data_IF_280522286321
#
_entry.id   IF_280522286321
#
_cell.length_a   1.000
_cell.length_b   1.000
_cell.length_c   1.000
_cell.angle_alpha   90.00
_cell.angle_beta   90.00
_cell.angle_gamma   90.00
#
_symmetry.space_group_name_H-M   'P 1'
#
loop_
_entity.id
_entity.type
_entity.pdbx_description
1 polymer ?
#
# COMPACT_ATOMS: atom_id res chain seq x y z
N UNK A 1 1.37 24.71 -49.43
CA UNK A 1 2.18 24.00 -48.35
C UNK A 1 3.07 22.77 -48.84
N UNK A 2 4.33 22.74 -49.36
CA UNK A 2 4.95 21.95 -49.66
C UNK A 2 5.16 20.56 -49.18
N UNK A 3 4.58 19.34 -50.03
CA UNK A 3 4.42 18.13 -49.63
C UNK A 3 5.66 17.49 -48.57
N UNK A 4 6.88 18.13 -48.61
CA UNK A 4 7.86 17.77 -47.65
C UNK A 4 7.39 17.85 -46.14
N UNK A 5 6.63 19.38 -46.46
CA UNK A 5 6.38 20.07 -44.63
C UNK A 5 5.38 19.21 -44.05
N UNK A 6 4.34 18.90 -45.12
CA UNK A 6 3.37 17.52 -44.98
C UNK A 6 3.42 16.61 -43.91
N UNK A 7 4.48 16.09 -44.80
CA UNK A 7 4.91 14.49 -43.89
C UNK A 7 5.53 14.85 -42.57
N UNK A 8 6.47 16.03 -42.45
CA UNK A 8 7.08 16.53 -41.31
C UNK A 8 6.18 16.86 -40.68
N UNK A 9 5.11 17.24 -40.83
CA UNK A 9 3.98 17.43 -39.87
C UNK A 9 2.95 16.28 -39.01
N UNK A 10 3.06 15.57 -40.13
CA UNK A 10 2.13 13.93 -39.86
C UNK A 10 3.16 13.28 -38.92
N UNK A 11 4.28 13.40 -39.21
CA UNK A 11 5.50 12.53 -38.41
C UNK A 11 5.80 13.25 -36.89
N UNK A 12 5.49 14.47 -36.73
CA UNK A 12 5.31 15.20 -35.71
C UNK A 12 4.62 14.63 -34.73
N UNK A 13 2.82 14.82 -35.43
CA UNK A 13 2.03 14.40 -34.70
C UNK A 13 2.03 12.86 -34.30
N UNK A 14 2.80 11.98 -34.89
CA UNK A 14 2.77 10.81 -34.41
C UNK A 14 3.41 10.53 -33.20
N UNK A 15 4.45 11.03 -33.75
CA UNK A 15 5.75 11.13 -31.91
C UNK A 15 5.14 11.45 -31.17
N UNK A 16 4.11 12.43 -31.21
CA UNK A 16 3.55 13.07 -29.97
C UNK A 16 2.20 12.42 -29.05
N UNK A 17 2.02 11.38 -29.66
CA UNK A 17 0.96 10.35 -29.20
C UNK A 17 1.63 8.99 -28.17
N UNK A 18 2.40 8.59 -28.56
CA UNK A 18 3.10 7.59 -27.67
C UNK A 18 3.89 7.88 -26.34
N UNK A 19 3.40 8.97 -25.80
CA UNK A 19 3.58 9.22 -24.19
C UNK A 19 2.32 8.31 -24.06
N UNK A 20 2.37 7.61 -23.63
CA UNK A 20 0.90 7.06 -22.40
C UNK A 20 1.95 6.77 -20.96
N UNK A 21 1.61 7.87 -20.14
CA UNK A 21 2.36 8.07 -19.06
C UNK A 21 1.52 7.15 -18.42
N UNK A 22 2.40 5.67 -17.92
CA UNK A 22 1.82 4.68 -16.82
C UNK A 22 1.60 6.09 -15.73
N UNK A 23 0.46 5.52 -15.30
CA UNK A 23 0.17 5.77 -14.09
C UNK A 23 0.86 5.60 -12.80
N UNK A 24 0.74 7.08 -11.98
CA UNK A 24 2.12 6.98 -10.90
C UNK A 24 1.03 5.97 -9.82
N UNK A 25 2.17 5.03 -9.52
CA UNK A 25 1.53 4.69 -7.95
C UNK A 25 1.15 5.33 -6.49
N UNK A 26 -0.85 5.05 -6.64
CA UNK A 26 -1.49 6.56 -5.76
C UNK A 26 -0.75 5.82 -4.61
N UNK A 27 -0.37 4.46 -3.91
CA UNK A 27 -0.51 4.71 -2.59
C UNK A 27 0.89 4.51 -2.09
N UNK A 28 1.94 5.21 -2.64
CA UNK A 28 3.23 5.61 -2.73
C UNK A 28 3.37 6.93 -1.64
N UNK A 29 2.42 7.68 -1.67
CA UNK A 29 2.04 8.99 -1.21
C UNK A 29 1.60 9.04 0.29
N UNK A 30 0.97 7.57 0.41
CA UNK A 30 0.50 7.16 1.57
C UNK A 30 1.46 6.66 2.84
N UNK A 31 2.74 5.85 1.98
CA UNK A 31 3.99 5.40 2.18
C UNK A 31 5.14 6.63 3.00
N UNK A 32 4.81 7.69 2.44
CA UNK A 32 5.63 9.33 3.33
C UNK A 32 4.88 10.07 4.58
N UNK A 33 3.65 9.14 4.15
CA UNK A 33 2.99 9.64 5.43
C UNK A 33 2.70 9.07 6.32
N UNK A 34 3.87 8.24 6.37
CA UNK A 34 3.73 7.10 7.92
C UNK A 34 2.62 6.49 8.62
N UNK A 35 1.42 6.42 8.01
CA UNK A 35 0.65 5.90 8.71
C UNK A 35 0.05 4.38 8.29
N UNK A 36 0.89 3.75 7.69
CA UNK A 36 0.86 2.17 7.53
C UNK A 36 1.86 1.74 8.60
N UNK A 37 0.85 0.25 8.88
CA UNK A 37 1.06 -0.89 9.35
C UNK A 37 2.25 -1.68 8.98
N UNK A 38 2.04 -1.88 7.85
CA UNK A 38 2.56 -2.50 7.15
C UNK A 38 2.64 -1.74 5.71
N UNK A 39 3.77 -2.41 4.98
CA UNK A 39 4.37 -1.92 3.79
C UNK A 39 5.21 -2.72 2.85
N UNK A 40 4.89 -3.20 1.90
CA UNK A 40 5.73 -4.46 1.05
C UNK A 40 5.83 -4.02 -0.39
N UNK A 41 6.55 -4.69 -0.80
CA UNK A 41 7.12 -4.60 -2.48
C UNK A 41 6.96 -6.50 -3.03
N UNK A 42 5.89 -6.83 -3.72
CA UNK A 42 6.07 -8.56 -3.82
C UNK A 42 6.33 -8.05 -5.75
N UNK A 43 7.83 -9.28 -5.67
CA UNK A 43 8.05 -9.62 -6.49
C UNK A 43 7.57 -10.70 -7.74
N UNK A 44 8.05 -10.87 -8.85
CA UNK A 44 7.51 -12.53 -8.90
C UNK A 44 8.23 -13.77 -7.99
N UNK A 45 9.37 -13.39 -7.92
CA UNK A 45 9.63 -14.64 -7.35
C UNK A 45 9.26 -14.40 -6.06
N UNK A 46 8.89 -12.97 -5.50
CA UNK A 46 8.17 -13.09 -4.33
C UNK A 46 6.28 -13.66 -4.52
N UNK A 47 5.87 -13.34 -5.35
CA UNK A 47 4.45 -13.57 -5.23
C UNK A 47 4.66 -15.53 -5.78
N UNK A 48 5.39 -15.84 -5.95
CA UNK A 48 5.64 -17.27 -6.57
C UNK A 48 5.98 -18.01 -5.16
N UNK A 49 6.73 -17.72 -4.51
CA UNK A 49 7.19 -18.02 -3.22
C UNK A 49 5.58 -18.13 -1.80
N UNK A 50 4.42 -17.01 -2.53
CA UNK A 50 3.01 -17.12 -2.06
C UNK A 50 2.75 -18.57 -2.27
N UNK A 51 2.43 -18.91 -3.66
CA UNK A 51 2.15 -20.00 -4.11
C UNK A 51 2.33 -21.65 -3.43
N UNK A 52 2.92 -21.85 -2.32
CA UNK A 52 3.31 -23.23 -1.30
C UNK A 52 2.82 -24.29 -1.66
N UNK A 53 1.44 -24.39 -2.20
CA UNK A 53 0.63 -25.38 -2.51
C UNK A 53 0.98 -25.83 -4.46
N UNK A 54 2.01 -25.25 -4.88
CA UNK A 54 2.01 -25.15 -6.29
C UNK A 54 0.41 -25.10 -6.86
N UNK A 55 -0.17 -23.93 -6.52
CA UNK A 55 -1.87 -24.04 -6.95
C UNK A 55 -1.53 -23.27 -8.69
N UNK A 56 -2.28 -24.15 -9.62
CA UNK A 56 -2.33 -23.94 -11.05
C UNK A 56 -2.74 -22.80 -11.57
N UNK A 57 -4.18 -22.65 -10.42
CA UNK A 57 -4.92 -21.09 -10.65
C UNK A 57 -4.32 -19.89 -10.48
N UNK A 58 -3.50 -20.11 -8.74
CA UNK A 58 -2.98 -19.00 -8.21
C UNK A 58 -1.36 -18.95 -9.06
N UNK A 59 -1.26 -19.93 -9.73
CA UNK A 59 0.23 -19.21 -11.02
C UNK A 59 -0.24 -18.60 -12.05
N UNK A 60 -1.43 -19.17 -12.81
CA UNK A 60 -2.01 -18.76 -14.16
C UNK A 60 -2.42 -17.17 -13.70
N UNK A 61 -2.57 -17.41 -12.27
CA UNK A 61 -3.76 -15.12 -12.78
C UNK A 61 -2.57 -14.74 -12.24
N UNK A 62 -1.09 -14.90 -11.66
CA UNK A 62 -0.48 -14.07 -11.49
C UNK A 62 0.82 -14.12 -11.74
N UNK A 63 1.36 -14.98 -12.96
CA UNK A 63 2.86 -15.07 -13.57
C UNK A 63 2.92 -13.75 -14.44
N UNK A 64 2.00 -13.24 -14.72
CA UNK A 64 2.18 -11.65 -15.85
C UNK A 64 1.99 -10.75 -14.52
N UNK A 65 1.79 -10.40 -13.23
CA UNK A 65 2.33 -9.53 -12.50
C UNK A 65 3.77 -9.09 -12.33
N UNK A 66 4.49 -8.23 -13.13
CA UNK A 66 5.71 -7.70 -12.63
C UNK A 66 5.87 -7.11 -11.53
N UNK A 67 5.13 -6.36 -10.44
CA UNK A 67 4.82 -6.12 -8.92
C UNK A 67 3.81 -5.73 -8.30
N UNK A 68 3.49 -5.64 -6.79
CA UNK A 68 2.83 -5.78 -6.44
C UNK A 68 3.04 -4.78 -5.32
N UNK A 69 2.39 -3.66 -4.92
CA UNK A 69 2.84 -2.55 -3.79
C UNK A 69 1.48 -3.04 -2.99
N UNK A 70 1.91 -3.33 -1.83
CA UNK A 70 0.97 -3.57 -0.58
C UNK A 70 0.92 -2.19 0.39
N UNK A 71 0.26 -2.00 0.86
CA UNK A 71 -0.49 -1.16 2.69
C UNK A 71 -0.87 -1.77 3.23
N UNK A 72 -0.87 -1.84 4.27
CA UNK A 72 -1.69 -1.99 5.31
C UNK A 72 -1.79 -0.28 6.66
N UNK A 73 -3.32 0.27 6.31
CA UNK A 73 -3.32 1.22 7.60
C UNK A 73 -4.07 1.10 8.65
N UNK A 74 -3.55 0.92 9.79
CA UNK A 74 -4.34 0.82 10.95
C UNK A 74 -5.38 1.94 11.57
N UNK A 75 -6.66 1.95 11.13
CA UNK A 75 -7.76 2.74 11.48
C UNK A 75 -8.17 3.16 12.83
N UNK A 76 -7.89 2.12 13.33
CA UNK A 76 -8.19 2.58 15.13
C UNK A 76 -7.53 3.56 15.84
N UNK A 77 -6.58 4.38 14.77
CA UNK A 77 -6.38 5.31 15.64
C UNK A 77 -6.79 6.85 14.69
N UNK A 78 -7.53 7.51 15.28
CA UNK A 78 -8.76 8.67 15.09
C UNK A 78 -7.73 9.54 13.55
N UNK A 79 -6.09 9.61 14.26
CA UNK A 79 -5.26 10.47 13.47
C UNK A 79 -4.99 9.66 12.03
N UNK A 80 -4.82 8.11 12.22
CA UNK A 80 -4.54 7.64 10.80
C UNK A 80 -5.59 7.44 9.45
N UNK A 81 -7.08 7.40 10.31
CA UNK A 81 -7.95 7.25 9.71
C UNK A 81 -8.39 8.85 8.98
N UNK A 82 -8.08 10.03 9.98
CA UNK A 82 -8.17 11.25 8.87
C UNK A 82 -7.81 11.65 7.99
N UNK A 83 -5.97 11.15 7.94
CA UNK A 83 -4.97 11.01 7.16
C UNK A 83 -5.01 10.15 5.98
N UNK A 84 -5.88 8.88 6.36
CA UNK A 84 -6.31 7.98 5.10
C UNK A 84 -7.60 8.74 3.71
N UNK A 85 -8.52 9.27 5.30
CA UNK A 85 -9.83 9.77 4.41
C UNK A 85 -9.93 11.19 3.55
N UNK A 86 -8.40 12.08 3.69
CA UNK A 86 -8.01 13.31 3.05
C UNK A 86 -7.49 12.58 2.06
N UNK A 87 -6.20 11.37 2.45
CA UNK A 87 -5.46 11.20 1.03
C UNK A 87 -6.70 10.48 0.02
N UNK A 88 -7.55 9.60 0.45
CA UNK A 88 -8.17 9.19 -0.50
C UNK A 88 -9.36 9.92 -1.22
N UNK A 89 -10.01 11.01 -0.48
CA UNK A 89 -10.45 11.98 -1.35
C UNK A 89 -10.02 12.71 -2.26
N UNK A 90 -8.67 12.88 -2.47
CA UNK A 90 -7.59 13.42 -2.94
C UNK A 90 -7.25 12.43 -4.48
N UNK A 91 -7.90 11.18 -4.18
CA UNK A 91 -7.12 10.42 -5.21
C UNK A 91 -8.67 10.71 -6.26
N UNK A 92 -8.48 11.08 -7.66
CA UNK A 92 -9.28 11.03 -8.81
C UNK A 92 -9.27 9.63 -9.56
N UNK A 93 -9.86 9.12 -8.77
CA UNK A 93 -10.32 7.63 -9.85
C UNK A 93 -11.43 8.10 -11.08
N UNK A 94 -11.75 9.12 -11.37
CA UNK A 94 -12.84 9.46 -12.60
C UNK A 94 -12.44 8.67 -13.75
N UNK A 95 -11.21 8.50 -14.29
CA UNK A 95 -10.59 7.58 -15.44
C UNK A 95 -10.25 6.21 -15.14
N UNK A 96 -10.93 5.83 -14.07
CA UNK A 96 -11.02 4.43 -13.54
C UNK A 96 -11.77 3.99 -13.76
N UNK A 97 -12.12 2.27 -14.32
CA UNK A 97 -13.14 1.63 -14.43
C UNK A 97 -12.99 0.31 -13.11
N UNK A 98 -14.11 0.59 -12.22
CA UNK A 98 -14.72 -0.41 -11.49
C UNK A 98 -14.88 -1.80 -11.96
N UNK A 99 -13.78 -2.58 -11.62
CA UNK A 99 -13.74 -3.92 -12.01
C UNK A 99 -14.48 -5.26 -11.80
N UNK A 100 -14.54 -4.49 -10.19
CA UNK A 100 -15.30 -5.91 -9.09
C UNK A 100 -15.19 -4.46 -7.97
N UNK A 101 -16.58 -5.40 -7.07
CA UNK A 101 -17.16 -4.75 -6.06
C UNK A 101 -17.52 -5.62 -5.11
N UNK A 102 -17.01 -6.24 -3.84
CA UNK A 102 -18.13 -6.69 -2.66
C UNK A 102 -18.15 -6.47 -1.31
N UNK A 103 -19.16 -6.96 -1.14
CA UNK A 103 -19.48 -6.97 0.32
C UNK A 103 -19.74 -7.61 0.82
N UNK A 104 -18.87 -8.18 2.33
CA UNK A 104 -19.16 -9.97 2.82
C UNK A 104 -18.67 -9.37 4.14
N UNK A 105 -19.50 -9.99 5.25
CA UNK A 105 -19.08 -10.19 6.54
C UNK A 105 -17.95 -8.57 7.06
N UNK A 106 -18.94 -7.84 6.82
CA UNK A 106 -18.05 -6.28 7.34
C UNK A 106 -17.13 -6.10 6.71
N UNK A 107 -16.53 -6.31 5.25
CA UNK A 107 -15.40 -5.68 4.99
C UNK A 107 -16.22 -5.56 3.28
N UNK A 108 -15.44 -4.42 2.73
CA UNK A 108 -15.81 -4.08 1.62
C UNK A 108 -14.47 -4.39 0.51
N UNK A 109 -14.37 -4.78 -0.65
CA UNK A 109 -13.42 -4.85 -1.36
C UNK A 109 -13.65 -4.74 -2.97
N UNK A 110 -12.93 -3.65 -3.28
CA UNK A 110 -13.56 -3.25 -4.72
C UNK A 110 -11.81 -3.32 -5.36
N UNK A 111 -11.84 -3.35 -6.59
CA UNK A 111 -10.94 -3.03 -7.78
C UNK A 111 -10.96 -2.24 -9.04
N UNK A 112 -10.30 -1.59 -9.27
CA UNK A 112 -10.33 -0.85 -10.19
C UNK A 112 -8.91 -0.48 -11.14
N UNK A 113 -9.03 -0.56 -12.39
CA UNK A 113 -8.13 0.00 -13.08
C UNK A 113 -8.42 1.02 -14.03
N UNK A 114 -7.22 1.81 -14.54
CA UNK A 114 -7.42 2.86 -15.39
C UNK A 114 -7.71 2.93 -16.93
N UNK A 115 -8.82 3.49 -17.43
CA UNK A 115 -9.35 2.73 -18.71
C UNK A 115 -8.61 3.33 -19.76
N UNK A 116 -7.52 3.22 -19.72
CA UNK A 116 -6.26 3.57 -20.74
C UNK A 116 -5.09 2.40 -20.46
N UNK A 117 -5.59 1.58 -19.52
CA UNK A 117 -4.33 0.74 -18.94
C UNK A 117 -4.91 -0.85 -18.64
N UNK A 118 -4.03 -1.81 -19.35
CA UNK A 118 -4.25 -3.18 -19.33
C UNK A 118 -3.26 -3.68 -18.19
N UNK A 119 -2.69 -3.20 -17.63
CA UNK A 119 -1.15 -3.61 -16.74
C UNK A 119 -1.25 -2.88 -15.36
N UNK A 120 -2.48 -1.86 -15.02
CA UNK A 120 -2.54 -1.33 -13.63
C UNK A 120 -3.70 -1.19 -12.92
N UNK A 121 -3.71 -2.06 -11.78
CA UNK A 121 -4.76 -2.70 -10.60
C UNK A 121 -4.59 -1.48 -9.36
N UNK A 122 -5.71 -0.74 -8.87
CA UNK A 122 -5.56 -0.39 -7.66
C UNK A 122 -6.90 -1.23 -7.35
N UNK A 123 -6.53 -1.80 -6.04
CA UNK A 123 -7.54 -2.17 -4.85
C UNK A 123 -7.31 -2.21 -3.85
N UNK A 124 -8.68 -1.93 -2.53
CA UNK A 124 -8.58 -1.81 -1.60
C UNK A 124 -9.85 -3.03 -0.84
N UNK A 125 -8.96 -3.49 0.03
CA UNK A 125 -9.84 -4.12 1.65
C UNK A 125 -10.36 -3.23 3.18
N UNK A 126 -11.29 -2.41 2.32
CA UNK A 126 -12.23 -1.98 4.35
C UNK A 126 -12.19 -3.17 4.81
N UNK A 127 -12.06 -2.89 6.22
CA UNK A 127 -12.59 -4.47 7.17
C UNK A 127 -12.61 -2.85 8.78
N UNK A 128 -13.28 -3.29 9.33
CA UNK A 128 -13.52 -2.72 10.65
C UNK A 128 -12.39 -2.48 11.68
N UNK A 129 -11.38 -2.66 11.39
CA UNK A 129 -9.60 -2.79 12.33
C UNK A 129 -9.08 -2.06 11.06
N UNK A 130 -9.00 -1.81 10.16
CA UNK A 130 -8.19 -0.91 8.91
C UNK A 130 -8.44 -0.90 7.28
N UNK A 131 -8.02 -0.77 6.52
CA UNK A 131 -7.50 -0.64 5.51
C UNK A 131 -6.36 -0.94 4.66
N UNK A 132 -6.77 -2.10 3.98
CA UNK A 132 -5.45 -2.94 3.28
C UNK A 132 -5.61 -2.11 1.53
N UNK A 133 -4.49 -2.27 1.40
CA UNK A 133 -4.48 -1.18 -0.30
C UNK A 133 -3.61 -1.99 -1.08
N UNK A 134 -3.61 -2.11 -2.03
CA UNK A 134 -3.19 -3.01 -3.09
C UNK A 134 -2.63 -2.15 -4.11
N UNK A 135 -1.71 -1.51 -4.98
CA UNK A 135 -1.29 -1.36 -6.84
C UNK A 135 -0.67 -2.18 -6.71
N UNK A 136 -1.05 -3.17 -8.28
CA UNK A 136 -0.41 -4.46 -9.18
C UNK A 136 -0.25 -4.10 -10.41
N UNK A 137 1.72 -3.96 -10.81
CA UNK A 137 1.61 -3.57 -12.03
C UNK A 137 1.93 -4.92 -12.88
N UNK A 138 1.38 -5.20 -14.11
CA UNK A 138 1.80 -6.55 -15.13
C UNK A 138 0.34 -6.54 -14.87
N UNK A 139 -0.02 -7.53 -15.95
CA UNK A 139 -1.56 -8.21 -16.47
C UNK A 139 -2.14 -8.96 -15.38
N UNK A 140 -3.32 -9.06 -15.06
CA UNK A 140 -4.18 -9.85 -14.17
C UNK A 140 -5.26 -10.49 -14.78
N UNK A 141 -5.20 -11.52 -14.63
CA UNK A 141 -6.46 -11.89 -15.43
C UNK A 141 -7.65 -12.11 -14.15
N UNK A 142 -8.46 -11.19 -14.23
CA UNK A 142 -9.54 -10.90 -13.36
C UNK A 142 -10.67 -11.91 -12.81
N UNK A 143 -10.90 -12.97 -13.90
CA UNK A 143 -11.47 -13.97 -13.89
C UNK A 143 -10.79 -15.01 -12.61
N UNK A 144 -9.57 -15.37 -13.09
CA UNK A 144 -9.20 -15.92 -11.74
C UNK A 144 -8.73 -15.56 -10.72
N UNK A 145 -8.55 -14.21 -10.46
CA UNK A 145 -8.42 -13.57 -9.09
C UNK A 145 -9.77 -13.34 -8.40
N UNK A 146 -10.92 -13.38 -8.86
CA UNK A 146 -12.09 -13.23 -8.29
C UNK A 146 -12.58 -15.09 -7.51
N UNK A 147 -11.91 -15.72 -8.21
CA UNK A 147 -11.74 -17.10 -7.75
C UNK A 147 -10.80 -17.27 -6.43
N UNK A 148 -9.50 -16.33 -6.82
CA UNK A 148 -8.82 -16.53 -5.74
C UNK A 148 -9.55 -15.89 -4.32
N UNK A 149 -9.95 -14.87 -4.61
CA UNK A 149 -10.32 -13.96 -3.41
C UNK A 149 -11.09 -14.77 -2.27
N UNK A 150 -12.14 -15.72 -2.98
CA UNK A 150 -13.02 -16.70 -2.40
C UNK A 150 -12.21 -17.85 -1.80
N UNK A 151 -10.68 -17.51 -1.55
CA UNK A 151 -10.04 -18.34 -1.24
C UNK A 151 -9.08 -18.37 0.37
N UNK A 152 -8.70 -19.04 1.23
CA UNK A 152 -7.70 -18.17 2.43
C UNK A 152 -6.56 -18.26 1.55
N UNK A 153 -6.21 -17.14 1.91
CA UNK A 153 -5.03 -16.74 1.55
C UNK A 153 -4.09 -17.20 2.56
N UNK A 154 -2.71 -17.89 2.32
CA UNK A 154 -1.88 -18.68 3.06
C UNK A 154 -0.74 -17.97 2.53
N UNK A 155 -0.32 -16.77 3.17
CA UNK A 155 0.78 -16.09 2.98
C UNK A 155 2.07 -16.83 3.58
N UNK A 156 2.03 -18.19 4.01
CA UNK A 156 3.03 -19.13 3.77
C UNK A 156 4.28 -18.22 5.04
N UNK A 157 5.42 -18.41 4.82
CA UNK A 157 6.64 -18.05 5.69
C UNK A 157 6.38 -16.34 5.36
N UNK A 158 5.94 -15.67 4.36
CA UNK A 158 5.83 -14.12 4.34
C UNK A 158 5.41 -13.86 5.59
N UNK A 159 4.15 -14.74 6.37
CA UNK A 159 3.78 -14.36 7.64
C UNK A 159 4.50 -14.33 8.97
N UNK A 160 5.40 -14.76 9.00
CA UNK A 160 5.99 -14.88 10.43
C UNK A 160 7.14 -13.97 10.02
N UNK A 161 7.57 -13.17 8.61
CA UNK A 161 8.68 -12.03 8.48
C UNK A 161 7.27 -10.41 9.10
N UNK A 162 6.18 -10.53 8.76
CA UNK A 162 5.52 -9.59 9.27
C UNK A 162 4.88 -9.51 10.57
N UNK A 163 5.10 -10.54 11.39
CA UNK A 163 5.16 -11.04 12.84
C UNK A 163 6.39 -10.38 13.59
N UNK A 164 7.32 -10.77 12.61
CA UNK A 164 8.71 -10.32 13.77
C UNK A 164 8.41 -8.84 13.64
N UNK A 165 8.53 -8.00 12.49
CA UNK A 165 8.64 -6.93 12.79
C UNK A 165 7.56 -6.19 13.18
N UNK A 166 6.47 -6.33 13.38
CA UNK A 166 5.53 -6.03 14.07
C UNK A 166 5.84 -5.80 15.69
N UNK A 167 6.69 -6.86 16.39
CA UNK A 167 7.14 -7.14 17.57
C UNK A 167 7.99 -6.17 17.68
N UNK A 168 9.29 -6.25 16.31
CA UNK A 168 10.71 -4.85 16.93
C UNK A 168 10.30 -3.86 17.17
N UNK A 169 8.58 -3.36 16.27
CA UNK A 169 8.26 -1.87 16.19
C UNK A 169 7.63 -1.50 17.67
N UNK A 170 7.03 -2.47 18.32
CA UNK A 170 6.21 -2.46 19.67
C UNK A 170 7.46 -2.04 20.87
N UNK A 171 8.57 -2.90 20.21
CA UNK A 171 9.97 -3.06 21.63
C UNK A 171 10.43 -1.51 21.51
N UNK A 172 10.47 -1.07 20.11
CA UNK A 172 11.15 0.27 19.89
C UNK A 172 10.71 1.60 20.48
N UNK A 173 8.81 1.36 20.77
CA UNK A 173 8.10 2.34 21.62
C UNK A 173 7.87 2.04 23.10
N UNK A 174 8.44 0.83 23.39
CA UNK A 174 8.19 0.59 24.77
C UNK A 174 9.84 1.14 25.47
N UNK A 175 10.56 0.87 24.34
CA UNK A 175 12.13 1.77 25.03
C UNK A 175 12.18 3.43 24.98
N UNK A 176 11.51 3.38 23.64
CA UNK A 176 11.05 5.59 23.80
C UNK A 176 10.73 5.39 24.68
N UNK A 177 9.59 5.20 25.54
CA UNK A 177 8.86 5.79 26.48
C UNK A 177 9.41 5.49 27.49
N UNK A 178 10.29 4.53 28.04
CA UNK A 178 10.82 3.86 28.92
C UNK A 178 12.13 5.15 29.43
N UNK A 179 12.17 5.42 27.97
CA UNK A 179 14.01 6.39 28.44
C UNK A 179 13.42 7.68 28.62
N UNK A 180 11.89 8.34 28.11
CA UNK A 180 11.11 9.72 28.25
C UNK A 180 10.99 9.65 29.91
N UNK A 181 10.34 8.54 30.36
CA UNK A 181 10.11 8.48 31.83
C UNK A 181 11.04 8.52 32.74
N UNK A 182 12.23 8.02 32.42
CA UNK A 182 13.49 7.84 33.26
C UNK A 182 13.84 9.17 33.10
N UNK A 183 14.62 9.85 31.56
CA UNK A 183 14.78 11.55 32.04
C UNK A 183 13.39 12.52 32.55
N UNK A 184 12.29 12.22 32.84
CA UNK A 184 11.38 12.88 33.48
C UNK A 184 11.99 12.76 35.39
N UNK A 185 12.23 11.28 35.49
CA UNK A 185 12.40 11.14 36.76
C UNK A 185 14.27 11.94 37.26
N UNK A 186 14.66 11.65 36.42
CA UNK A 186 16.00 12.39 36.70
C UNK A 186 15.88 14.13 36.56
N UNK A 187 14.89 14.79 36.08
CA UNK A 187 14.89 15.69 35.72
C UNK A 187 14.14 16.38 37.47
N UNK A 188 12.98 15.30 37.80
CA UNK A 188 12.43 16.04 38.99
C UNK A 188 13.44 15.74 40.46
N UNK A 189 14.45 14.71 40.25
CA UNK A 189 15.19 14.90 41.19
C UNK A 189 16.22 15.63 41.31
N UNK A 190 16.72 16.09 40.36
CA UNK A 190 17.52 17.28 40.18
C UNK A 190 16.80 18.48 40.60
N UNK A 191 15.51 19.24 40.40
CA UNK A 191 14.84 20.29 41.14
C UNK A 191 14.19 19.66 42.95
N UNK A 192 14.08 18.31 43.06
CA UNK A 192 14.21 18.60 44.81
C UNK A 192 15.30 18.68 44.87
N UNK A 193 16.55 18.08 44.65
CA UNK A 193 17.84 18.52 44.88
C UNK A 193 18.46 19.87 45.15
N UNK A 194 18.45 20.50 44.30
CA UNK A 194 18.20 21.99 44.05
C UNK A 194 17.13 22.68 45.20
N UNK A 195 16.29 22.16 45.45
CA UNK A 195 14.85 23.15 46.55
C UNK A 195 15.53 22.73 47.77
N UNK A 196 16.08 21.70 48.05
CA UNK A 196 17.01 21.29 49.05
C UNK A 196 18.25 22.12 49.59
N UNK A 197 18.85 22.02 48.91
CA UNK A 197 20.30 23.52 48.61
C UNK A 197 19.45 24.63 49.30
N UNK A 198 18.05 25.49 48.43
CA UNK A 198 17.94 26.34 48.76
C UNK A 198 17.41 26.90 49.93
N UNK A 199 17.18 25.67 50.94
CA UNK A 199 16.47 26.13 52.16
C UNK A 199 17.82 25.31 53.49
N UNK A 200 18.57 25.40 52.87
CA UNK A 200 19.60 25.07 53.93
C UNK A 200 20.75 26.54 53.96
#
# INVERSE_FOLDING_TARGET
>A
MNKKSYYLFILSLLLLGSCSQKSENPISELKEKRIHSLNLYLYPSTIRMVNLGNDTTFYQATKNIERIHYLSVDLSKDSNDSTYQAWFAEQNFSEWDELFQASSNGSLTAIYAPQESDDQYFAYIKTADGVNLIWAEGRIDLNKVVKLMNSPLNLGPISNFLDDKSKKEKRSEIWKKAREEQKRIEQQEDSIKNQEKIAQ
#
